data_IF_373606061858
#
_entry.id   IF_373606061858
#
_cell.length_a   1.000
_cell.length_b   1.000
_cell.length_c   1.000
_cell.angle_alpha   90.00
_cell.angle_beta   90.00
_cell.angle_gamma   90.00
#
_symmetry.space_group_name_H-M   'P 1'
#
loop_
_entity.id
_entity.type
_entity.pdbx_description
1 polymer ?
#
# COMPACT_ATOMS: atom_id res chain seq x y z
N UNK A 1 26.44 7.88 5.04
CA UNK A 1 24.76 7.81 5.41
C UNK A 1 24.68 5.87 5.62
N UNK A 2 24.38 5.57 6.89
CA UNK A 2 23.98 4.19 6.85
C UNK A 2 22.55 3.99 6.70
N UNK A 3 21.99 3.15 5.28
CA UNK A 3 20.62 3.12 5.11
C UNK A 3 20.19 1.53 6.31
N UNK A 4 20.82 0.96 7.23
CA UNK A 4 20.62 -0.34 7.23
C UNK A 4 19.86 -0.18 8.70
N UNK A 5 18.44 -0.93 8.97
CA UNK A 5 18.17 -1.07 9.22
C UNK A 5 18.33 -1.56 11.24
N UNK A 6 18.59 -0.97 12.17
CA UNK A 6 18.92 -1.31 13.48
C UNK A 6 19.10 -2.89 13.77
N UNK A 7 19.22 -3.30 15.08
CA UNK A 7 19.21 -4.20 15.91
C UNK A 7 17.58 -4.51 16.05
N UNK A 8 17.25 -3.40 16.85
CA UNK A 8 15.78 -3.72 17.32
C UNK A 8 15.08 -3.88 16.23
N UNK A 9 15.41 -2.81 14.94
CA UNK A 9 14.58 -2.88 13.35
C UNK A 9 14.21 -4.14 13.20
N UNK A 10 15.44 -5.07 13.08
CA UNK A 10 15.26 -6.17 12.58
C UNK A 10 14.93 -6.98 13.73
N UNK A 11 15.15 -7.40 14.61
CA UNK A 11 13.94 -7.92 15.65
C UNK A 11 12.79 -7.76 15.77
N UNK A 12 12.25 -6.74 15.51
CA UNK A 12 10.44 -6.39 14.68
C UNK A 12 10.32 -7.32 13.86
N UNK A 13 11.45 -6.75 12.28
CA UNK A 13 10.68 -7.68 11.12
C UNK A 13 10.63 -8.94 11.87
N UNK A 14 11.68 -9.62 12.29
CA UNK A 14 11.61 -11.45 12.88
C UNK A 14 10.03 -11.85 13.60
N UNK A 15 9.62 -10.54 14.58
CA UNK A 15 8.82 -10.85 15.13
C UNK A 15 7.63 -10.73 14.64
N UNK A 16 7.39 -9.47 13.43
CA UNK A 16 6.38 -9.20 12.89
C UNK A 16 6.03 -10.79 11.83
N UNK A 17 7.20 -11.29 11.34
CA UNK A 17 6.69 -12.28 10.27
C UNK A 17 6.57 -13.56 11.03
N UNK A 18 6.96 -13.66 11.95
CA UNK A 18 6.52 -14.94 12.94
C UNK A 18 5.38 -14.75 13.23
N UNK A 19 4.75 -13.50 13.82
CA UNK A 19 3.22 -13.58 14.08
C UNK A 19 2.64 -13.39 13.00
N UNK A 20 3.04 -13.12 11.84
CA UNK A 20 1.68 -13.12 10.59
C UNK A 20 1.92 -15.01 10.12
N UNK A 21 3.28 -15.58 10.32
CA UNK A 21 3.15 -16.66 10.22
C UNK A 21 2.23 -17.89 10.75
N UNK A 22 2.19 -17.12 12.30
CA UNK A 22 1.28 -18.24 13.54
C UNK A 22 0.45 -18.14 13.14
N UNK A 23 -0.15 -16.67 12.32
CA UNK A 23 -1.70 -16.25 12.13
C UNK A 23 -2.39 -16.99 10.84
N UNK A 24 -1.13 -17.76 10.12
CA UNK A 24 -1.53 -18.68 8.93
C UNK A 24 -2.19 -17.46 7.50
N UNK A 25 -1.45 -16.21 8.00
CA UNK A 25 -2.16 -15.03 7.21
C UNK A 25 -2.17 -15.15 5.34
N UNK A 26 -1.48 -16.14 4.80
CA UNK A 26 -1.38 -16.76 3.65
C UNK A 26 -2.79 -17.31 3.64
N UNK A 27 -3.32 -18.03 3.76
CA UNK A 27 -3.93 -18.52 3.89
C UNK A 27 -5.37 -17.94 4.21
N UNK A 28 -5.53 -17.08 5.24
CA UNK A 28 -6.64 -16.11 5.55
C UNK A 28 -6.41 -15.35 4.12
N UNK A 29 -5.60 -15.03 2.74
CA UNK A 29 -5.73 -14.38 1.98
C UNK A 29 -6.46 -15.25 1.07
N UNK A 30 -6.42 -16.47 1.22
CA UNK A 30 -6.98 -17.51 0.29
C UNK A 30 -8.65 -17.81 0.80
N UNK A 31 -8.60 -17.20 1.89
CA UNK A 31 -9.61 -17.60 2.63
C UNK A 31 -10.49 -16.52 2.15
N UNK A 32 -10.53 -15.40 2.12
CA UNK A 32 -10.93 -13.70 1.89
C UNK A 32 -11.38 -13.82 0.48
N UNK A 33 -10.69 -14.27 -0.42
CA UNK A 33 -10.20 -14.19 -2.22
C UNK A 33 -11.26 -15.36 -2.23
N UNK A 34 -11.80 -16.47 -1.77
CA UNK A 34 -12.77 -17.12 -2.35
C UNK A 34 -14.35 -17.55 -1.36
N UNK A 35 -13.92 -16.95 -0.43
CA UNK A 35 -15.18 -16.11 0.42
C UNK A 35 -15.88 -14.91 -0.27
N UNK A 36 -16.61 -14.33 0.42
CA UNK A 36 -17.69 -12.89 0.73
C UNK A 36 -17.02 -11.93 1.52
N UNK A 37 -16.41 -11.99 1.91
CA UNK A 37 -15.73 -11.36 3.06
C UNK A 37 -14.38 -10.44 2.16
N UNK A 38 -14.74 -9.05 2.54
CA UNK A 38 -13.99 -8.23 2.13
C UNK A 38 -12.34 -7.91 2.92
N UNK A 39 -12.24 -8.64 4.02
CA UNK A 39 -10.64 -8.84 4.66
C UNK A 39 -11.16 -9.76 5.57
N UNK A 40 -9.93 -10.28 6.51
CA UNK A 40 -10.16 -11.08 7.70
C UNK A 40 -9.92 -9.86 8.92
N UNK A 41 -11.08 -10.45 9.85
CA UNK A 41 -11.77 -9.15 11.39
C UNK A 41 -10.36 -10.09 11.89
N UNK A 42 -10.53 -11.30 11.95
CA UNK A 42 -9.47 -11.99 12.86
C UNK A 42 -7.97 -11.47 13.03
N UNK A 43 -7.31 -11.15 12.01
CA UNK A 43 -6.10 -10.84 11.41
C UNK A 43 -6.31 -9.00 11.65
N UNK A 44 -7.47 -8.72 11.49
CA UNK A 44 -7.05 -7.27 11.18
C UNK A 44 -7.05 -6.91 13.65
N UNK A 45 -8.25 -7.71 13.68
CA UNK A 45 -7.96 -7.28 15.43
C UNK A 45 -6.42 -7.74 15.75
N UNK A 46 -6.53 -8.91 15.47
CA UNK A 46 -4.62 -9.26 16.06
C UNK A 46 -3.70 -8.27 15.22
N UNK A 47 -3.78 -7.50 14.38
CA UNK A 47 -2.90 -6.59 13.95
C UNK A 47 -3.29 -5.06 14.62
N UNK A 48 -4.05 -5.10 14.99
CA UNK A 48 -4.37 -3.49 16.26
C UNK A 48 -3.93 -3.96 18.06
N UNK A 49 -4.33 -5.11 17.92
CA UNK A 49 -3.35 -5.59 19.21
C UNK A 49 -1.85 -5.70 19.36
N UNK A 50 -1.60 -6.05 18.69
CA UNK A 50 0.23 -5.77 18.07
C UNK A 50 0.16 -4.05 17.83
N UNK A 51 -0.46 -3.25 18.03
CA UNK A 51 -0.05 -1.99 17.91
C UNK A 51 0.23 -1.07 16.68
N UNK A 52 0.01 -2.27 15.52
CA UNK A 52 0.81 -1.77 14.57
C UNK A 52 0.06 -0.52 13.46
N UNK A 53 -1.18 -0.19 14.02
CA UNK A 53 -2.12 0.79 13.47
C UNK A 53 -1.77 2.24 14.22
N UNK A 54 -0.98 2.12 15.61
CA UNK A 54 -0.99 2.74 15.93
C UNK A 54 0.80 3.64 15.95
N UNK A 55 1.50 2.73 14.84
CA UNK A 55 2.80 2.89 14.94
C UNK A 55 3.41 4.17 14.85
N UNK A 56 2.45 5.29 13.99
CA UNK A 56 3.06 6.45 13.42
C UNK A 56 2.35 7.69 13.83
N UNK A 57 1.32 6.96 15.25
CA UNK A 57 0.80 8.37 15.40
C UNK A 57 0.90 8.45 16.88
N UNK A 58 1.13 9.60 16.90
CA UNK A 58 1.81 10.81 17.88
C UNK A 58 1.28 10.01 19.74
N UNK A 59 2.43 10.00 20.40
CA UNK A 59 1.51 9.19 22.20
C UNK A 59 0.48 10.39 22.74
N UNK A 60 0.61 11.47 22.15
CA UNK A 60 -0.33 12.59 22.67
C UNK A 60 -1.77 11.96 21.97
N UNK A 61 -2.21 11.23 21.21
CA UNK A 61 -3.34 10.98 20.22
C UNK A 61 -3.32 9.35 20.61
N UNK A 62 -2.90 8.74 21.68
CA UNK A 62 -2.76 6.86 22.43
C UNK A 62 -1.73 5.93 21.25
N UNK A 63 -0.91 7.05 20.08
CA UNK A 63 -0.17 6.22 19.38
C UNK A 63 1.28 5.64 19.98
N UNK A 64 1.63 5.20 19.59
CA UNK A 64 2.94 4.14 19.80
C UNK A 64 4.23 5.73 19.41
N UNK A 65 4.28 6.73 18.72
CA UNK A 65 5.03 7.49 18.17
C UNK A 65 6.59 6.82 17.71
N UNK A 66 6.49 5.78 17.53
CA UNK A 66 7.37 5.25 16.46
C UNK A 66 7.58 5.56 15.05
N UNK A 67 8.76 5.43 14.67
CA UNK A 67 9.19 5.95 13.07
C UNK A 67 8.66 5.61 12.12
N UNK A 68 8.96 6.41 10.82
CA UNK A 68 8.54 5.29 9.74
C UNK A 68 8.98 4.31 9.45
N UNK A 69 10.94 3.81 10.03
CA UNK A 69 11.36 3.08 9.60
C UNK A 69 10.82 1.58 10.23
N UNK A 70 10.03 1.48 11.14
CA UNK A 70 9.22 0.18 11.90
C UNK A 70 8.39 0.43 11.27
N UNK A 71 7.54 1.18 10.91
CA UNK A 71 6.70 0.88 9.53
C UNK A 71 6.88 0.30 8.15
N UNK A 72 7.95 0.65 8.14
CA UNK A 72 8.80 0.17 6.66
C UNK A 72 9.07 -1.39 6.95
N UNK A 73 9.07 -1.85 8.32
CA UNK A 73 9.13 -3.13 8.45
C UNK A 73 8.21 -3.84 8.40
N UNK A 74 6.96 -3.42 9.07
CA UNK A 74 6.03 -3.74 9.37
C UNK A 74 5.05 -4.15 7.48
N UNK A 75 5.56 -3.13 6.95
CA UNK A 75 5.13 -3.02 5.92
C UNK A 75 5.43 -4.35 5.03
N UNK A 76 6.94 -4.37 4.96
CA UNK A 76 7.51 -5.58 3.88
C UNK A 76 6.90 -7.14 4.69
N UNK A 77 6.80 -6.88 6.08
CA UNK A 77 6.46 -8.32 6.18
C UNK A 77 4.79 -8.51 5.75
N UNK A 78 3.80 -7.56 5.86
CA UNK A 78 2.25 -7.63 5.65
C UNK A 78 2.39 -7.83 3.73
N UNK A 79 3.39 -7.56 3.55
CA UNK A 79 2.89 -7.69 1.70
C UNK A 79 3.99 -9.17 1.86
N UNK A 80 5.14 -9.76 2.48
CA UNK A 80 5.71 -10.86 1.94
C UNK A 80 4.26 -12.16 2.83
N UNK A 81 3.49 -11.82 3.40
CA UNK A 81 2.34 -12.56 3.92
C UNK A 81 1.16 -12.58 3.14
N UNK A 82 1.13 -11.58 2.42
CA UNK A 82 -0.35 -11.09 1.54
C UNK A 82 -1.68 -10.40 3.04
N UNK A 83 -1.02 -10.12 4.03
CA UNK A 83 -2.06 -9.93 4.72
C UNK A 83 -3.79 -9.33 4.12
N UNK A 84 -5.04 -9.59 4.65
CA UNK A 84 -5.92 -9.49 3.85
C UNK A 84 -6.68 -8.93 5.44
N UNK A 85 -5.99 -7.14 5.01
CA UNK A 85 -6.15 -6.11 6.17
C UNK A 85 -6.84 -5.18 5.51
N UNK A 86 -7.35 -4.19 5.81
CA UNK A 86 -7.36 -2.43 5.56
C UNK A 86 -5.92 -1.78 6.22
N UNK A 87 -4.88 -2.45 6.44
CA UNK A 87 -4.32 -1.58 6.72
C UNK A 87 -3.53 -0.66 5.91
N UNK A 88 -3.04 -1.05 4.69
CA UNK A 88 -2.73 0.11 3.67
C UNK A 88 -3.48 1.27 3.22
N UNK A 89 -4.63 0.85 3.20
CA UNK A 89 -6.11 2.00 3.26
C UNK A 89 -6.13 2.98 5.09
N UNK A 90 -5.84 2.04 5.79
CA UNK A 90 -5.98 3.15 7.03
C UNK A 90 -4.70 3.94 7.24
N UNK A 91 -3.61 2.86 7.20
CA UNK A 91 -2.79 3.37 7.97
C UNK A 91 -1.16 4.38 6.90
N UNK A 92 -1.43 3.80 5.90
CA UNK A 92 -0.34 4.36 4.68
C UNK A 92 -1.01 5.90 4.10
N UNK A 93 -2.25 5.66 3.69
CA UNK A 93 -3.15 6.54 3.73
C UNK A 93 -3.85 7.69 4.20
N UNK A 94 -5.23 7.41 4.69
CA UNK A 94 -5.85 7.92 5.85
C UNK A 94 -4.96 8.81 7.02
N UNK A 95 -4.29 7.61 7.73
CA UNK A 95 -3.48 8.43 8.70
C UNK A 95 -2.72 9.03 8.23
N UNK A 96 -1.50 9.02 7.57
CA UNK A 96 -0.67 9.63 7.03
C UNK A 96 -1.44 11.45 7.05
N UNK A 97 -2.63 11.06 5.96
CA UNK A 97 -3.32 12.16 5.55
C UNK A 97 -3.81 13.05 7.01
N UNK A 98 -4.18 12.75 7.83
CA UNK A 98 -4.45 13.23 8.81
C UNK A 98 -3.37 13.87 9.55
N UNK A 99 -2.42 13.18 9.71
CA UNK A 99 -1.26 13.23 10.46
C UNK A 99 -0.20 14.58 9.75
N UNK A 100 -0.48 15.03 8.48
CA UNK A 100 0.77 15.82 8.13
C UNK A 100 -0.49 16.59 7.55
N UNK A 101 -1.22 16.68 7.09
CA UNK A 101 -2.44 18.09 6.63
C UNK A 101 -3.80 18.26 7.65
N UNK A 102 -4.20 17.46 8.75
CA UNK A 102 -5.05 17.41 9.83
C UNK A 102 -4.76 18.70 10.21
N UNK A 103 -5.69 19.34 10.95
CA UNK A 103 -6.28 20.47 11.77
C UNK A 103 -5.83 19.44 13.38
N UNK A 104 -5.64 20.44 14.23
CA UNK A 104 -5.85 19.74 15.68
C UNK A 104 -6.95 19.03 15.95
N UNK A 105 -8.18 19.98 15.89
CA UNK A 105 -8.98 19.38 16.21
C UNK A 105 -9.31 18.31 15.15
N UNK A 106 -9.02 17.92 14.10
CA UNK A 106 -9.08 16.71 13.51
C UNK A 106 -8.16 15.51 13.68
N UNK A 107 -7.02 15.62 14.23
CA UNK A 107 -6.70 14.89 15.19
C UNK A 107 -7.01 14.65 16.42
N UNK A 108 -7.56 15.04 17.52
CA UNK A 108 -8.22 14.56 18.51
C UNK A 108 -9.76 13.68 18.22
N UNK A 109 -9.74 14.75 17.04
CA UNK A 109 -11.31 13.38 16.50
C UNK A 109 -10.96 12.23 16.07
N UNK A 110 -9.34 12.33 15.35
CA UNK A 110 -9.94 10.67 14.64
C UNK A 110 -8.81 9.55 15.19
N UNK A 111 -7.07 10.60 15.08
CA UNK A 111 -6.08 9.42 15.46
C UNK A 111 -6.38 8.48 16.50
N UNK A 112 -6.74 9.01 17.61
CA UNK A 112 -6.96 7.94 18.94
C UNK A 112 -7.59 6.72 18.62
N UNK A 113 -8.63 7.17 17.69
CA UNK A 113 -9.30 5.80 17.33
C UNK A 113 -8.72 5.26 16.26
N UNK A 114 -8.30 5.84 15.21
CA UNK A 114 -7.42 5.16 14.46
C UNK A 114 -6.23 4.05 14.74
N UNK A 115 -5.64 4.75 15.94
CA UNK A 115 -4.71 3.72 16.51
C UNK A 115 -5.16 2.69 17.08
N UNK A 116 -6.60 3.04 17.89
CA UNK A 116 -7.05 2.12 18.33
C UNK A 116 -7.93 0.74 17.71
N UNK A 117 -7.21 1.18 16.42
CA UNK A 117 -8.73 0.56 15.23
C UNK A 117 -9.94 -0.02 15.50
N UNK A 118 -10.88 0.83 16.17
CA UNK A 118 -11.62 1.79 16.23
C UNK A 118 -12.76 1.83 15.01
N UNK A 119 -11.76 2.95 13.70
CA UNK A 119 -12.27 3.03 13.11
C UNK A 119 -11.00 2.78 11.78
N UNK A 120 -11.42 2.73 10.47
CA UNK A 120 -10.82 2.68 9.50
C UNK A 120 -11.05 3.75 8.45
N UNK A 121 -10.20 4.31 7.68
CA UNK A 121 -10.06 5.62 6.68
C UNK A 121 -9.34 5.20 5.38
N UNK A 122 -9.40 5.74 4.72
CA UNK A 122 -9.06 5.29 3.23
C UNK A 122 -8.78 7.00 2.87
N UNK A 123 -8.27 6.89 1.37
CA UNK A 123 -8.34 7.69 0.42
C UNK A 123 -8.72 7.98 -0.86
N UNK A 124 -9.69 8.31 -1.08
CA UNK A 124 -10.33 8.52 -2.43
C UNK A 124 -9.24 9.86 -3.29
N UNK A 125 -9.26 9.16 -4.81
CA UNK A 125 -8.50 10.37 -5.54
C UNK A 125 -8.69 10.31 -6.77
N UNK A 126 -9.05 8.95 -7.23
CA UNK A 126 -9.13 8.49 -8.50
C UNK A 126 -10.77 9.03 -9.03
N UNK A 127 -11.26 9.25 -10.02
CA UNK A 127 -12.12 9.41 -10.93
C UNK A 127 -13.00 8.51 -11.75
N UNK A 128 -11.81 8.04 -12.79
CA UNK A 128 -11.85 7.59 -14.19
C UNK A 128 -10.79 7.13 -13.82
N UNK A 129 -10.24 6.42 -15.13
CA UNK A 129 -9.58 4.95 -15.76
C UNK A 129 -8.01 6.10 -15.98
N UNK A 130 -8.63 7.56 -16.19
CA UNK A 130 -7.56 7.67 -16.65
C UNK A 130 -6.93 8.96 -15.28
N UNK A 131 -5.23 8.99 -14.75
CA UNK A 131 -4.79 9.57 -13.87
C UNK A 131 -4.91 10.81 -13.49
N UNK A 132 -5.36 10.93 -12.27
CA UNK A 132 -6.22 12.43 -11.49
C UNK A 132 -4.82 13.56 -12.43
N UNK A 133 -5.66 14.49 -12.26
CA UNK A 133 -4.72 15.73 -12.81
C UNK A 133 -5.68 16.98 -11.93
N UNK A 134 -5.31 17.73 -11.50
CA UNK A 134 -5.97 19.21 -10.99
C UNK A 134 -7.09 19.35 -12.00
N UNK A 135 -6.95 19.62 -13.49
CA UNK A 135 -7.85 20.01 -14.44
C UNK A 135 -9.17 18.77 -15.10
N UNK A 136 -8.55 17.68 -14.78
CA UNK A 136 -9.52 16.27 -14.72
C UNK A 136 -10.61 15.71 -13.53
N UNK A 137 -9.97 16.68 -12.58
CA UNK A 137 -10.83 16.08 -11.31
C UNK A 137 -12.47 16.72 -11.59
N UNK A 138 -13.63 15.88 -11.23
CA UNK A 138 -15.32 16.43 -11.18
C UNK A 138 -15.77 16.12 -10.25
N UNK A 139 -15.48 15.56 -8.85
CA UNK A 139 -15.82 15.89 -7.59
C UNK A 139 -15.69 17.46 -6.86
N UNK A 140 -16.49 17.95 -6.84
CA UNK A 140 -16.85 19.03 -6.70
C UNK A 140 -17.30 19.40 -4.92
N UNK A 141 -16.94 20.08 -4.13
CA UNK A 141 -17.42 20.73 -2.98
C UNK A 141 -17.61 22.79 -3.07
N UNK A 142 -18.95 22.12 -2.45
CA UNK A 142 -19.66 23.68 -2.36
C UNK A 142 -20.39 24.07 -1.12
N UNK A 143 -20.26 24.52 -0.67
CA UNK A 143 -21.28 24.84 0.44
C UNK A 143 -20.73 23.76 1.54
N UNK A 144 -19.59 23.06 1.92
CA UNK A 144 -19.24 22.00 3.05
C UNK A 144 -20.18 20.51 1.85
N UNK A 145 -20.85 21.05 0.82
CA UNK A 145 -21.58 19.39 0.14
C UNK A 145 -20.54 19.08 -0.90
N UNK A 146 -20.19 18.09 -0.91
CA UNK A 146 -19.59 16.85 -2.10
C UNK A 146 -20.69 16.60 -3.16
N UNK A 147 -20.03 16.40 -3.95
CA UNK A 147 -21.00 15.86 -5.47
C UNK A 147 -19.66 15.26 -5.88
N UNK A 148 -19.96 14.22 -6.52
CA UNK A 148 -18.97 13.39 -7.41
C UNK A 148 -19.02 12.39 -7.46
N UNK A 149 -18.51 11.31 -7.89
CA UNK A 149 -17.33 10.05 -8.05
C UNK A 149 -16.43 9.21 -7.98
N UNK A 150 -15.74 8.65 -6.76
CA UNK A 150 -14.65 8.06 -6.84
C UNK A 150 -14.61 6.35 -7.53
N UNK A 151 -13.99 6.24 -7.79
CA UNK A 151 -13.66 5.01 -8.51
C UNK A 151 -12.37 4.58 -7.54
N UNK A 152 -12.18 2.85 -7.61
CA UNK A 152 -11.48 2.17 -7.06
C UNK A 152 -10.50 2.46 -5.28
N UNK A 153 -11.46 2.81 -5.34
CA UNK A 153 -11.43 3.25 -3.67
C UNK A 153 -10.99 2.11 -2.85
N UNK A 154 -10.01 1.86 -2.08
CA UNK A 154 -8.77 0.91 -1.51
C UNK A 154 -9.65 0.59 -0.24
N UNK A 155 -10.40 -0.59 -0.03
CA UNK A 155 -10.77 -0.82 1.49
C UNK A 155 -12.31 -0.02 1.28
N UNK A 156 -12.82 1.05 0.59
CA UNK A 156 -13.71 1.99 0.61
C UNK A 156 -15.01 0.88 0.80
N UNK A 157 -15.48 0.11 0.92
CA UNK A 157 -16.56 -0.84 1.32
C UNK A 157 -16.34 -1.26 2.60
N UNK A 158 -14.94 -0.80 3.37
CA UNK A 158 -14.70 -1.15 5.13
C UNK A 158 -14.68 0.19 6.00
N UNK A 159 -13.86 1.32 5.23
CA UNK A 159 -13.73 2.27 5.74
C UNK A 159 -15.10 2.72 6.21
N UNK A 160 -14.86 4.06 7.43
CA UNK A 160 -15.59 4.48 8.86
C UNK A 160 -15.65 6.30 7.53
N UNK A 161 -14.38 6.47 7.04
CA UNK A 161 -14.47 7.99 6.63
C UNK A 161 -13.23 7.51 5.21
N UNK A 162 -13.63 8.95 4.59
CA UNK A 162 -13.00 9.02 3.31
C UNK A 162 -12.21 10.47 3.24
N UNK A 163 -10.87 10.59 3.19
CA UNK A 163 -10.05 11.73 2.35
C UNK A 163 -10.59 11.77 1.05
N UNK A 164 -10.97 12.82 0.55
CA UNK A 164 -11.29 12.64 -1.10
C UNK A 164 -10.64 13.83 -1.33
N UNK A 165 -9.68 13.91 -2.26
CA UNK A 165 -9.77 15.04 -3.60
C UNK A 165 -11.25 15.64 -3.85
N UNK A 166 -11.54 17.25 -4.11
CA UNK A 166 -12.67 17.83 -4.89
C UNK A 166 -11.89 18.92 -5.10
N UNK A 167 -13.15 19.94 -6.28
CA UNK A 167 -12.44 20.89 -6.56
C UNK A 167 -13.50 21.75 -5.55
N UNK A 168 -13.01 22.70 -4.93
CA UNK A 168 -14.00 24.00 -4.86
C UNK A 168 -13.42 25.37 -5.37
N UNK A 169 -14.28 25.51 -6.63
CA UNK A 169 -14.09 26.50 -7.40
C UNK A 169 -13.02 25.96 -8.45
N UNK A 170 -12.04 27.01 -8.99
CA UNK A 170 -10.97 26.50 -9.28
C UNK A 170 -9.10 25.64 -9.05
N UNK A 171 -9.77 25.56 -7.20
CA UNK A 171 -8.73 25.34 -6.15
C UNK A 171 -8.59 23.31 -6.24
N UNK A 172 -7.81 22.90 -5.91
CA UNK A 172 -7.77 21.76 -5.30
C UNK A 172 -8.28 21.43 -3.75
N UNK A 173 -9.27 20.72 -2.67
CA UNK A 173 -9.02 20.41 -1.94
C UNK A 173 -9.10 19.41 -1.06
N UNK A 174 -8.53 18.90 -0.03
CA UNK A 174 -8.71 17.88 0.60
C UNK A 174 -10.20 17.57 1.58
N UNK A 175 -11.19 16.62 1.31
CA UNK A 175 -12.04 16.65 2.37
C UNK A 175 -12.16 15.45 3.20
N UNK A 176 -12.60 15.65 4.48
CA UNK A 176 -12.99 14.35 5.14
C UNK A 176 -14.13 14.26 4.72
N UNK A 177 -14.85 12.83 4.78
CA UNK A 177 -16.57 12.33 4.59
C UNK A 177 -16.41 11.52 5.32
N UNK A 178 -17.79 11.37 6.26
CA UNK A 178 -18.07 9.95 6.54
C UNK A 178 -18.44 9.60 5.95
N UNK A 179 -18.18 7.85 5.71
CA UNK A 179 -19.05 7.05 4.40
C UNK A 179 -20.50 6.58 4.90
N UNK A 180 -20.63 6.43 6.75
CA UNK A 180 -22.35 6.36 7.05
C UNK A 180 -23.36 7.32 6.43
N UNK A 181 -22.93 8.94 6.10
CA UNK A 181 -23.69 10.25 6.08
C UNK A 181 -24.38 9.65 5.25
N UNK A 182 -25.53 10.62 5.00
CA UNK A 182 -26.58 10.96 4.17
C UNK A 182 -25.65 11.42 2.93
N UNK A 183 -26.22 11.10 1.57
CA UNK A 183 -25.23 11.44 0.37
C UNK A 183 -24.51 10.56 -0.23
N UNK A 184 -23.62 9.71 0.46
CA UNK A 184 -22.75 8.53 0.29
C UNK A 184 -23.43 7.35 0.08
N UNK A 185 -23.48 6.89 -1.23
CA UNK A 185 -23.52 5.48 -1.90
C UNK A 185 -22.24 4.78 -1.83
N UNK A 186 -21.81 3.47 -1.78
CA UNK A 186 -20.83 2.62 -1.93
C UNK A 186 -21.38 1.33 -2.36
N UNK A 187 -20.41 0.87 -3.57
CA UNK A 187 -20.42 -0.12 -4.16
C UNK A 187 -19.11 -0.75 -4.70
N UNK A 188 -19.44 -2.12 -3.82
CA UNK A 188 -18.10 -2.85 -3.82
C UNK A 188 -17.86 -3.02 -5.48
N UNK A 189 -16.59 -3.31 -5.92
CA UNK A 189 -16.03 -3.25 -7.05
C UNK A 189 -15.29 -4.45 -7.23
N UNK A 190 -15.34 -5.34 -7.47
CA UNK A 190 -14.68 -6.44 -8.46
C UNK A 190 -13.59 -6.58 -9.07
N UNK A 191 -12.19 -7.10 -8.22
CA UNK A 191 -10.90 -6.76 -8.66
C UNK A 191 -10.46 -8.16 -8.99
N UNK A 192 -8.89 -8.08 -9.53
CA UNK A 192 -8.07 -8.72 -10.07
C UNK A 192 -7.63 -10.17 -8.25
N UNK A 193 -7.26 -9.21 -7.00
CA UNK A 193 -7.42 -9.62 -5.98
C UNK A 193 -8.06 -8.97 -4.96
N UNK A 194 -9.45 -9.82 -4.98
CA UNK A 194 -10.56 -10.06 -3.95
C UNK A 194 -10.15 -10.10 -2.44
N UNK A 195 -9.07 -10.10 -2.23
CA UNK A 195 -8.68 -10.30 -0.63
C UNK A 195 -7.90 -8.85 -0.03
N UNK A 196 -8.53 -7.87 -0.85
CA UNK A 196 -7.91 -6.36 -1.19
C UNK A 196 -9.12 -5.37 -1.71
N UNK A 197 -10.40 -4.99 -1.01
CA UNK A 197 -11.46 -4.80 -1.02
C UNK A 197 -11.03 -3.51 -1.54
N UNK A 198 -12.38 -3.10 -3.13
CA UNK A 198 -12.04 -2.09 -3.59
C UNK A 198 -14.03 -1.39 -3.71
N UNK A 199 -14.14 -0.16 -3.69
CA UNK A 199 -15.25 0.06 -3.90
C UNK A 199 -15.56 1.60 -4.71
N UNK A 200 -16.50 2.19 -5.35
CA UNK A 200 -16.80 2.85 -6.06
C UNK A 200 -17.76 3.82 -5.03
N UNK A 201 -17.51 4.96 -4.66
CA UNK A 201 -18.18 5.75 -4.23
C UNK A 201 -18.71 6.74 -4.39
N UNK A 202 -20.10 7.33 -4.50
CA UNK A 202 -20.56 7.89 -4.69
C UNK A 202 -21.31 9.42 -3.99
N UNK A 203 -20.97 10.00 -4.05
CA UNK A 203 -21.54 11.82 -3.31
C UNK A 203 -22.40 13.00 -4.07
N UNK A 204 -23.61 13.04 -3.35
CA UNK A 204 -24.71 13.33 -3.80
C UNK A 204 -25.06 14.25 -2.61
N UNK A 205 -24.58 15.76 -2.71
CA UNK A 205 -25.10 16.17 -1.20
C UNK A 205 -24.46 15.99 0.05
N UNK A 206 -23.63 15.16 -0.01
CA UNK A 206 -22.97 14.68 1.10
C UNK A 206 -22.31 15.59 1.87
N UNK A 207 -22.14 15.56 3.32
CA UNK A 207 -21.91 16.10 4.52
C UNK A 207 -20.15 16.13 4.03
N UNK A 208 -19.04 17.00 3.87
CA UNK A 208 -17.70 17.09 3.95
C UNK A 208 -17.11 18.36 4.75
N UNK A 209 -16.12 17.95 5.08
CA UNK A 209 -15.00 18.90 6.15
C UNK A 209 -14.01 19.34 5.79
N UNK A 210 -12.89 19.86 5.28
CA UNK A 210 -11.86 20.14 4.85
C UNK A 210 -10.90 19.96 5.58
N UNK A 211 -10.07 19.18 4.90
CA UNK A 211 -8.72 18.51 5.70
C UNK A 211 -7.94 19.82 5.81
N UNK A 212 -7.83 19.93 7.40
CA UNK A 212 -6.74 21.00 7.73
C UNK A 212 -6.72 22.51 7.29
N UNK A 213 -6.01 23.07 6.72
CA UNK A 213 -6.57 24.48 6.29
C UNK A 213 -5.74 24.53 4.63
N UNK A 214 -5.95 23.51 4.25
CA UNK A 214 -4.65 23.20 2.98
C UNK A 214 -5.34 24.39 1.71
N UNK A 215 -4.62 25.33 1.66
CA UNK A 215 -4.97 25.88 0.17
C UNK A 215 -4.65 25.47 -0.85
N UNK A 216 -3.88 24.29 -1.00
CA UNK A 216 -3.08 23.79 -1.95
C UNK A 216 -3.63 22.12 -1.69
N UNK A 217 -4.67 21.49 -1.92
CA UNK A 217 -4.73 20.28 -1.75
C UNK A 217 -4.24 19.10 -2.73
N UNK A 218 -3.78 19.50 -3.79
CA UNK A 218 -3.21 19.21 -4.97
C UNK A 218 -1.72 18.32 -4.65
N UNK A 219 -1.14 19.69 -4.69
CA UNK A 219 0.39 19.53 -3.27
C UNK A 219 0.22 18.36 -2.40
N UNK A 220 -0.91 18.94 -1.58
CA UNK A 220 -0.60 18.23 -0.16
C UNK A 220 -1.08 16.29 -0.91
N UNK A 221 -2.14 16.38 -1.06
CA UNK A 221 -2.34 15.02 -1.82
C UNK A 221 -0.94 13.72 -2.62
N UNK A 222 -0.13 14.96 -3.64
CA UNK A 222 0.95 14.70 -3.94
C UNK A 222 2.28 14.29 -2.81
N UNK A 223 2.08 14.73 -1.66
CA UNK A 223 2.94 14.20 -0.64
C UNK A 223 2.42 13.17 0.36
N UNK A 224 0.88 13.37 0.39
CA UNK A 224 0.24 11.96 1.08
C UNK A 224 0.95 10.58 0.06
N UNK A 225 0.92 10.72 -0.83
CA UNK A 225 1.54 9.75 -1.96
C UNK A 225 2.64 9.52 -2.34
N UNK A 226 3.54 10.46 -1.98
CA UNK A 226 5.03 9.83 -1.96
C UNK A 226 5.50 9.62 -0.86
N UNK A 227 4.79 9.69 0.28
CA UNK A 227 5.71 9.39 1.59
C UNK A 227 4.50 7.25 1.36
N UNK A 228 2.90 7.41 1.38
CA UNK A 228 2.70 6.19 1.06
C UNK A 228 3.19 5.48 -0.16
N UNK A 229 4.38 6.15 -1.32
CA UNK A 229 4.37 5.06 -1.98
C UNK A 229 5.60 4.37 -1.61
N UNK A 230 6.65 5.24 -0.54
CA UNK A 230 7.29 3.94 0.00
C UNK A 230 7.13 3.07 1.01
N UNK A 231 5.94 3.03 1.42
CA UNK A 231 5.79 1.77 2.56
C UNK A 231 4.94 0.85 1.18
N UNK A 232 4.36 1.27 0.50
CA UNK A 232 3.38 0.67 -0.83
C UNK A 232 5.15 -0.53 -1.15
N UNK A 233 6.14 0.31 -1.45
CA UNK A 233 7.29 -0.39 -2.13
C UNK A 233 7.71 -1.53 -0.90
N UNK A 234 7.61 -1.17 0.00
CA UNK A 234 7.95 -2.29 0.82
C UNK A 234 7.01 -3.27 0.90
N UNK A 235 5.93 -3.38 0.93
CA UNK A 235 4.94 -4.23 0.82
C UNK A 235 5.16 -4.87 -0.70
N UNK A 236 5.71 -4.21 -1.42
CA UNK A 236 5.19 -5.36 -2.73
C UNK A 236 7.43 -5.57 -2.74
N UNK A 237 8.21 -5.14 -1.77
CA UNK A 237 9.59 -5.56 -1.41
C UNK A 237 9.03 -7.17 -1.17
N UNK A 238 8.57 -7.62 0.02
CA UNK A 238 8.02 -8.46 0.72
C UNK A 238 7.86 -9.55 0.20
N UNK A 239 6.39 -8.76 -0.78
CA UNK A 239 5.93 -9.84 -1.70
C UNK A 239 6.45 -10.65 -3.12
N UNK A 240 7.86 -9.60 -3.29
CA UNK A 240 8.68 -10.72 -4.11
C UNK A 240 9.62 -11.03 -3.63
N UNK A 241 10.28 -11.06 -2.41
CA UNK A 241 11.13 -11.84 -1.95
C UNK A 241 10.21 -13.11 -1.13
N UNK A 242 9.35 -13.05 -0.95
CA UNK A 242 8.68 -14.12 -0.79
C UNK A 242 8.41 -15.16 -2.50
N UNK A 243 7.80 -14.36 -3.24
CA UNK A 243 7.93 -14.90 -4.23
C UNK A 243 9.21 -15.83 -4.90
N UNK A 244 10.44 -15.46 -4.11
CA UNK A 244 11.54 -15.76 -4.67
C UNK A 244 11.91 -17.15 -4.19
N UNK A 245 11.26 -16.87 -3.12
CA UNK A 245 11.71 -17.70 -1.43
C UNK A 245 11.43 -19.11 -2.34
N UNK A 246 9.65 -19.13 -2.62
CA UNK A 246 9.21 -20.11 -3.15
C UNK A 246 9.77 -20.66 -4.15
N UNK A 247 10.05 -19.80 -5.25
CA UNK A 247 10.35 -20.80 -6.32
C UNK A 247 11.91 -21.53 -6.39
N UNK A 248 12.68 -20.74 -5.24
CA UNK A 248 13.66 -21.24 -5.00
C UNK A 248 13.54 -22.65 -4.02
N UNK A 249 12.89 -22.89 -3.04
CA UNK A 249 12.11 -23.74 -2.01
C UNK A 249 11.52 -24.81 -3.16
N UNK A 250 10.71 -24.83 -4.04
CA UNK A 250 10.07 -25.27 -5.09
C UNK A 250 10.98 -26.20 -5.86
N UNK A 251 11.81 -25.56 -7.03
CA UNK A 251 12.81 -25.74 -7.51
C UNK A 251 14.08 -26.76 -6.43
N UNK A 252 14.54 -26.76 -5.98
CA UNK A 252 15.02 -27.98 -4.81
C UNK A 252 14.47 -28.61 -4.54
N UNK A 253 13.31 -28.51 -4.37
CA UNK A 253 12.52 -29.92 -4.11
C UNK A 253 12.00 -30.97 -5.47
N UNK A 254 11.61 -30.36 -6.35
CA UNK A 254 10.87 -30.83 -7.75
C UNK A 254 12.25 -31.44 -8.40
N UNK A 255 12.35 -32.75 -8.87
CA UNK A 255 13.11 -33.59 -9.22
C UNK A 255 12.55 -33.95 -10.96
N UNK A 256 13.25 -33.49 -12.04
CA UNK A 256 13.53 -33.98 -13.35
C UNK A 256 14.68 -34.78 -14.06
N UNK A 257 14.50 -35.56 -14.26
CA UNK A 257 15.44 -36.25 -15.44
C UNK A 257 16.57 -36.82 -14.17
N UNK A 258 16.13 -37.20 -13.23
CA UNK A 258 16.59 -37.94 -12.22
C UNK A 258 17.92 -37.06 -10.83
N UNK A 259 17.05 -35.47 -11.27
CA UNK A 259 18.25 -34.43 -10.36
C UNK A 259 17.05 -33.98 -10.17
N UNK A 260 17.33 -32.33 -8.86
CA UNK A 260 16.54 -31.35 -8.36
C UNK A 260 16.45 -30.43 -9.84
N UNK A 261 15.34 -29.79 -10.21
CA UNK A 261 15.48 -29.02 -10.96
C UNK A 261 16.30 -27.55 -10.84
N UNK A 262 16.28 -26.97 -9.42
CA UNK A 262 17.48 -26.11 -9.16
C UNK A 262 19.32 -26.17 -9.71
N UNK A 263 19.48 -27.55 -10.16
CA UNK A 263 20.88 -28.32 -10.78
C UNK A 263 20.71 -27.63 -12.16
N UNK A 264 19.45 -27.10 -12.87
CA UNK A 264 19.76 -26.97 -14.60
C UNK A 264 20.40 -25.45 -14.55
N UNK A 265 20.92 -25.08 -14.99
CA UNK A 265 21.40 -23.43 -15.46
C UNK A 265 20.24 -22.70 -15.99
N UNK A 266 19.35 -22.94 -16.74
CA UNK A 266 18.19 -22.15 -17.20
C UNK A 266 17.17 -21.79 -15.95
N UNK A 267 17.06 -22.47 -14.81
CA UNK A 267 16.69 -22.78 -13.22
C UNK A 267 17.34 -21.72 -12.35
N UNK A 268 18.32 -21.68 -12.19
CA UNK A 268 19.78 -21.13 -11.45
C UNK A 268 19.45 -19.58 -12.19
N UNK A 269 20.04 -19.17 -13.04
CA UNK A 269 19.47 -17.59 -13.76
C UNK A 269 18.51 -17.40 -13.61
N UNK A 270 17.12 -17.70 -13.52
CA UNK A 270 16.10 -17.39 -13.26
C UNK A 270 15.96 -16.66 -12.01
N UNK A 271 16.44 -17.47 -11.29
CA UNK A 271 16.32 -17.65 -9.57
C UNK A 271 17.58 -16.23 -9.10
N UNK A 272 18.51 -16.00 -9.73
CA UNK A 272 20.13 -15.10 -10.18
C UNK A 272 19.29 -13.90 -9.86
N UNK A 273 18.42 -13.62 -11.46
CA UNK A 273 17.79 -12.70 -11.57
C UNK A 273 16.63 -12.29 -10.68
N UNK A 274 16.09 -13.07 -10.33
CA UNK A 274 14.86 -12.71 -9.02
C UNK A 274 15.58 -12.26 -8.07
N UNK A 275 16.99 -12.85 -7.60
CA UNK A 275 17.48 -12.20 -6.76
C UNK A 275 17.88 -10.79 -6.38
N UNK A 276 18.79 -10.35 -7.66
CA UNK A 276 19.27 -9.33 -8.01
C UNK A 276 18.12 -7.84 -8.49
N UNK A 277 17.09 -8.63 -8.91
CA UNK A 277 15.56 -7.80 -8.92
C UNK A 277 15.36 -7.58 -7.44
N UNK A 278 14.80 -8.12 -6.60
CA UNK A 278 14.71 -8.27 -5.14
C UNK A 278 15.88 -7.11 -4.37
N UNK A 279 17.18 -7.48 -4.64
CA UNK A 279 18.44 -6.36 -3.89
C UNK A 279 18.46 -5.39 -4.67
N UNK A 280 18.01 -4.85 -5.36
CA UNK A 280 18.15 -3.56 -6.21
C UNK A 280 16.38 -3.02 -5.90
N UNK A 281 15.81 -3.46 -5.71
CA UNK A 281 14.13 -2.81 -4.93
C UNK A 281 14.61 -2.75 -3.63
N UNK A 282 15.24 -3.62 -2.56
CA UNK A 282 15.87 -3.48 -1.10
C UNK A 282 16.63 -2.34 -0.86
N UNK A 283 17.72 -1.75 -2.04
CA UNK A 283 18.43 -0.74 -1.62
C UNK A 283 17.84 0.54 -2.06
N UNK A 284 16.63 0.17 -3.30
CA UNK A 284 15.75 1.84 -3.57
C UNK A 284 14.66 2.04 -2.43
N UNK A 285 14.20 0.84 -1.62
CA UNK A 285 13.36 1.14 -0.62
C UNK A 285 13.78 1.89 0.37
N UNK A 286 14.91 1.30 1.35
CA UNK A 286 15.65 1.62 2.05
C UNK A 286 16.29 3.08 1.89
N UNK A 287 16.66 3.63 0.54
CA UNK A 287 16.78 5.35 0.12
C UNK A 287 15.38 6.12 0.45
N UNK A 288 14.21 5.23 0.06
CA UNK A 288 12.72 5.70 0.22
C UNK A 288 12.95 5.83 1.74
N UNK A 289 13.05 4.81 2.34
CA UNK A 289 12.54 5.08 4.12
C UNK A 289 13.77 5.79 4.56
N UNK A 290 14.05 6.05 4.64
CA UNK A 290 15.43 7.05 5.13
C UNK A 290 14.74 8.27 4.93
N UNK A 291 14.22 9.09 3.42
CA UNK A 291 13.99 9.83 2.79
C UNK A 291 12.35 10.41 3.56
N UNK A 292 11.90 9.11 3.96
CA UNK A 292 10.65 9.47 4.81
C UNK A 292 10.69 9.70 6.08
N UNK A 293 11.51 8.78 6.50
CA UNK A 293 12.27 9.30 8.17
C UNK A 293 12.58 10.32 8.70
N UNK A 294 13.42 11.36 7.62
CA UNK A 294 14.07 12.14 8.09
C UNK A 294 13.26 13.44 7.56
N UNK A 295 11.97 12.99 6.34
CA UNK A 295 11.61 14.08 5.70
C UNK A 295 12.68 14.76 4.92
N UNK A 296 13.18 14.29 4.01
CA UNK A 296 14.24 14.54 3.14
C UNK A 296 13.41 15.81 2.30
N UNK A 297 14.19 16.82 1.71
CA UNK A 297 13.60 17.16 0.39
C UNK A 297 13.67 16.52 -0.81
N UNK A 298 14.67 15.27 -0.85
CA UNK A 298 14.55 14.49 -1.85
C UNK A 298 13.29 13.25 -1.64
N UNK A 299 12.25 13.03 -1.05
CA UNK A 299 11.49 12.42 -0.77
C UNK A 299 10.72 11.58 -2.05
N UNK A 300 10.52 12.89 -2.98
CA UNK A 300 9.53 12.40 -3.98
C UNK A 300 10.51 11.75 -5.30
N UNK A 301 11.88 12.10 -5.20
CA UNK A 301 13.17 11.25 -6.33
C UNK A 301 12.66 9.82 -5.37
N UNK A 302 12.89 9.74 -4.32
CA UNK A 302 13.48 8.63 -3.08
C UNK A 302 12.12 7.73 -2.99
N UNK A 303 10.93 8.45 -3.09
CA UNK A 303 9.50 7.30 -3.15
C UNK A 303 9.02 6.95 -4.74
N UNK A 304 9.43 7.71 -5.93
CA UNK A 304 9.35 7.16 -6.85
C UNK A 304 10.37 5.73 -7.38
N UNK A 305 11.68 5.91 -6.70
CA UNK A 305 12.51 5.21 -7.44
C UNK A 305 12.22 3.92 -6.82
N UNK A 306 11.94 3.83 -5.01
CA UNK A 306 11.35 2.87 -4.72
C UNK A 306 10.42 2.02 -5.07
N UNK A 307 9.13 3.12 -5.52
CA UNK A 307 7.77 2.34 -6.07
C UNK A 307 7.82 1.89 -7.54
N UNK A 308 8.74 2.35 -7.94
CA UNK A 308 8.93 1.94 -9.76
C UNK A 308 9.79 0.67 -9.49
N UNK A 309 10.80 0.57 -9.02
CA UNK A 309 11.50 -0.52 -8.39
C UNK A 309 11.02 -1.74 -7.95
N UNK A 310 10.39 -1.16 -6.89
CA UNK A 310 9.79 -3.03 -5.91
C UNK A 310 8.88 -3.30 -6.73
N UNK A 311 7.87 -2.12 -7.59
CA UNK A 311 6.92 -2.93 -8.51
C UNK A 311 7.30 -3.74 -9.93
N UNK A 312 8.85 -3.35 -10.16
CA UNK A 312 9.20 -4.03 -10.96
C UNK A 312 9.55 -5.63 -10.61
N UNK A 313 10.11 -5.67 -9.22
CA UNK A 313 10.67 -6.69 -8.49
C UNK A 313 9.66 -7.69 -8.28
N UNK A 314 8.58 -7.22 -7.85
CA UNK A 314 7.16 -8.07 -7.63
C UNK A 314 6.76 -8.34 -8.49
N UNK A 315 6.62 -7.75 -9.89
CA UNK A 315 5.98 -8.38 -11.03
C UNK A 315 6.93 -9.34 -11.48
N UNK A 316 8.68 -8.98 -11.90
CA UNK A 316 9.17 -9.99 -12.25
C UNK A 316 9.20 -11.40 -11.41
N UNK A 317 9.34 -11.62 -10.29
CA UNK A 317 9.24 -12.75 -8.67
C UNK A 317 7.94 -13.32 -9.27
N UNK A 318 6.79 -12.91 -9.28
CA UNK A 318 5.77 -13.31 -9.47
C UNK A 318 5.44 -13.97 -10.59
N UNK A 319 5.70 -13.48 -11.21
CA UNK A 319 5.80 -14.16 -12.79
C UNK A 319 7.04 -15.22 -13.20
N UNK A 320 7.99 -15.32 -12.90
CA UNK A 320 8.86 -16.68 -12.59
C UNK A 320 9.02 -17.20 -11.67
N UNK A 321 8.15 -17.36 -10.39
CA UNK A 321 7.73 -18.04 -9.51
C UNK A 321 6.69 -19.00 -10.46
N UNK A 322 5.41 -18.59 -10.76
CA UNK A 322 4.90 -18.88 -11.74
C UNK A 322 5.33 -20.56 -12.24
N UNK A 323 6.16 -19.80 -13.06
CA UNK A 323 7.02 -20.60 -14.48
C UNK A 323 8.05 -21.32 -13.95
N UNK A 324 8.53 -21.15 -12.49
CA UNK A 324 9.34 -22.38 -12.20
C UNK A 324 8.94 -23.42 -11.69
N UNK A 325 7.41 -23.27 -10.85
CA UNK A 325 6.39 -24.31 -10.50
C UNK A 325 5.74 -25.15 -11.90
N UNK A 326 5.91 -24.24 -13.36
CA UNK A 326 5.12 -24.89 -14.35
C UNK A 326 3.52 -25.19 -14.14
N UNK A 327 3.05 -26.23 -14.38
CA UNK A 327 1.49 -26.52 -14.62
C UNK A 327 1.29 -26.43 -13.04
N UNK A 328 2.10 -26.78 -12.15
CA UNK A 328 1.32 -26.26 -10.62
C UNK A 328 1.00 -25.07 -10.34
N UNK A 329 1.93 -23.90 -10.70
CA UNK A 329 2.24 -22.78 -10.49
C UNK A 329 0.98 -22.01 -10.98
N UNK A 330 -0.30 -23.07 -11.67
CA UNK A 330 -1.43 -22.25 -12.57
C UNK A 330 -2.68 -22.99 -11.86
N UNK A 331 -2.09 -24.33 -10.79
CA UNK A 331 -3.04 -24.34 -10.19
C UNK A 331 -3.87 -23.85 -8.96
N UNK A 332 -4.69 -24.54 -8.29
CA UNK A 332 -5.35 -23.87 -7.91
C UNK A 332 -4.80 -24.20 -6.54
N UNK A 333 -4.21 -25.01 -5.98
CA UNK A 333 -3.35 -25.69 -4.99
C UNK A 333 -2.26 -25.39 -4.40
N UNK A 334 -1.64 -24.57 -4.75
CA UNK A 334 -0.74 -23.48 -5.10
C UNK A 334 -1.02 -22.16 -4.77
N UNK A 335 -0.10 -21.45 -3.69
CA UNK A 335 -0.15 -19.91 -3.68
C UNK A 335 0.32 -18.91 -4.72
N UNK A 336 1.00 -19.60 -5.06
CA UNK A 336 1.94 -18.90 -6.46
C UNK A 336 0.54 -17.70 -7.27
N UNK A 337 -0.53 -17.65 -7.55
CA UNK A 337 -1.65 -16.71 -7.86
C UNK A 337 -1.91 -15.87 -7.07
N UNK A 338 -1.76 -16.08 -5.81
CA UNK A 338 -2.26 -14.82 -4.76
C UNK A 338 -0.78 -14.17 -4.90
N UNK A 339 0.02 -14.14 -4.98
CA UNK A 339 1.26 -13.36 -4.74
C UNK A 339 1.24 -12.32 -6.31
N UNK A 340 0.49 -13.25 -7.62
CA UNK A 340 0.80 -13.06 -8.80
C UNK A 340 -0.38 -11.69 -9.09
N UNK A 341 -1.59 -11.78 -8.38
CA UNK A 341 -2.96 -10.86 -8.14
C UNK A 341 -2.44 -9.57 -7.11
N UNK A 342 -2.06 -10.13 -6.18
CA UNK A 342 -1.88 -8.58 -5.36
C UNK A 342 -0.56 -8.01 -5.67
N UNK A 343 0.00 -8.65 -6.67
CA UNK A 343 1.30 -7.81 -7.87
C UNK A 343 0.43 -6.75 -8.62
N UNK A 344 -0.17 -6.82 -8.75
CA UNK A 344 -1.62 -6.60 -9.99
C UNK A 344 -1.60 -5.52 -9.65
N UNK A 345 -2.34 -5.83 -8.40
CA UNK A 345 -3.32 -4.86 -7.57
C UNK A 345 -2.36 -3.19 -7.21
N UNK A 346 -1.38 -4.15 -6.24
CA UNK A 346 -0.61 -2.59 -5.93
C UNK A 346 0.02 -2.46 -6.86
N UNK A 347 0.57 -2.84 -8.03
CA UNK A 347 0.99 -1.72 -9.14
C UNK A 347 0.11 -0.96 -10.01
N UNK A 348 -1.32 -0.90 -8.99
CA UNK A 348 -2.08 0.22 -9.66
C UNK A 348 -2.40 0.96 -9.02
N UNK A 349 -2.72 0.55 -7.35
CA UNK A 349 -3.51 1.10 -6.38
C UNK A 349 -3.22 2.79 -5.81
N UNK A 350 -2.13 3.15 -6.22
CA UNK A 350 -1.90 4.48 -5.92
C UNK A 350 -0.89 5.32 -7.36
N UNK A 351 -1.26 4.82 -8.41
CA UNK A 351 -0.85 5.15 -9.78
C UNK A 351 -0.47 4.18 -10.45
N UNK A 352 -0.57 3.93 -11.96
CA UNK A 352 0.53 3.42 -12.18
C UNK A 352 1.81 2.97 -12.25
N UNK A 353 2.40 2.07 -12.92
CA UNK A 353 3.98 2.24 -13.11
C UNK A 353 4.52 3.16 -13.89
N UNK A 354 3.68 3.71 -15.00
CA UNK A 354 4.04 5.14 -16.01
C UNK A 354 3.73 6.53 -15.37
N UNK A 355 2.72 6.37 -14.47
CA UNK A 355 2.72 7.60 -13.65
C UNK A 355 4.28 7.95 -12.70
N UNK A 356 4.30 6.62 -11.72
CA UNK A 356 5.54 7.21 -11.19
C UNK A 356 7.00 7.17 -11.96
N UNK A 357 7.23 6.26 -13.04
CA UNK A 357 8.18 6.93 -13.56
C UNK A 357 7.97 8.35 -14.34
N UNK A 358 7.13 8.69 -14.77
CA UNK A 358 6.67 10.20 -15.38
C UNK A 358 7.20 11.34 -13.94
N UNK A 359 6.63 11.08 -12.69
CA UNK A 359 6.89 11.42 -11.23
C UNK A 359 8.60 11.44 -11.16
N UNK A 360 9.34 10.46 -11.24
CA UNK A 360 10.37 10.38 -11.48
C UNK A 360 11.50 11.02 -12.02
N UNK A 361 11.04 10.98 -13.41
CA UNK A 361 11.87 11.92 -14.54
C UNK A 361 11.74 13.02 -14.03
N UNK A 362 10.44 13.99 -13.40
CA UNK A 362 10.05 15.33 -13.72
C UNK A 362 10.80 15.83 -12.18
N UNK A 363 11.04 14.39 -11.59
CA UNK A 363 11.78 15.42 -10.28
C UNK A 363 13.11 15.66 -10.23
N UNK A 364 14.23 14.33 -10.89
CA UNK A 364 15.10 14.76 -11.56
C UNK A 364 15.67 15.83 -12.53
N UNK A 365 14.90 16.03 -13.12
CA UNK A 365 14.80 17.20 -14.53
C UNK A 365 14.70 19.09 -12.97
N UNK A 366 13.68 18.65 -12.64
CA UNK A 366 13.62 19.98 -11.42
C UNK A 366 14.94 20.19 -10.51
N UNK A 367 15.54 18.60 -10.11
CA UNK A 367 16.95 18.76 -9.30
C UNK A 367 18.01 19.26 -9.61
N UNK A 368 18.00 19.15 -11.52
CA UNK A 368 19.31 19.27 -12.14
C UNK A 368 19.10 20.47 -12.98
N UNK A 369 18.09 21.24 -12.53
CA UNK A 369 17.52 23.03 -13.21
C UNK A 369 17.98 22.32 -14.47
N UNK A 370 17.16 21.43 -15.52
CA UNK A 370 17.45 20.96 -16.87
C UNK A 370 15.60 21.48 -17.53
#
# INVERSE_FOLDING_TARGET
MNFEFSSDQMLLKDQARKFLENEESVKKAREVLEGDQTHDESLWRSVVEMGWTATTIPEEFDGLGLGYLELCVIAEELGRSLAPTPFSSSVYLATEALINQGSKEQHQKYLSKLAAGEIVGTLAHTETTSSPTPENLNCELKNNKLNGTKIAVTDGDVANFAVVSAKEGDKVVLVLVDLSAKGVEITSQNTLDPSRSHACIKFKDADAEILGSSQDGWTALQEILDRAAVLFAFEQLGGAEACMNMAKEYAMGRFAFGRPIASFQAIKHKIADMYIAVELARSNCYFGAWALSTDAPELATAAATARVSASKAFHECSKENIQTHGGMGFTWEFDCHLYYRRCRQLAANIGSQAVWKNKLISSLERANQI
#
